data_IF_440085801507
#
_entry.id   IF_440085801507
#
_cell.length_a   1.000
_cell.length_b   1.000
_cell.length_c   1.000
_cell.angle_alpha   90.00
_cell.angle_beta   90.00
_cell.angle_gamma   90.00
#
_symmetry.space_group_name_H-M   'P 1'
#
loop_
_entity.id
_entity.type
_entity.pdbx_description
1 polymer ?
#
# COMPACT_ATOMS: atom_id res chain seq x y z
N UNK A 1 -17.16 4.85 16.27
CA UNK A 1 -17.14 4.16 14.53
C UNK A 1 -17.86 5.16 13.51
N UNK A 2 -18.51 6.38 13.70
CA UNK A 2 -18.72 7.36 12.65
C UNK A 2 -17.95 8.38 12.53
N UNK A 3 -17.31 8.85 12.85
CA UNK A 3 -16.17 9.35 12.29
C UNK A 3 -14.83 8.95 11.26
N UNK A 4 -14.64 7.51 11.10
CA UNK A 4 -14.04 6.51 10.21
C UNK A 4 -14.57 6.06 9.11
N UNK A 5 -16.18 6.25 9.25
CA UNK A 5 -16.48 6.05 8.12
C UNK A 5 -16.87 7.77 7.25
N UNK A 6 -16.99 8.88 8.08
CA UNK A 6 -17.55 10.11 7.49
C UNK A 6 -16.06 10.57 6.95
N UNK A 7 -14.92 10.26 7.33
CA UNK A 7 -13.13 9.77 6.78
C UNK A 7 -13.28 9.50 5.39
N UNK A 8 -13.95 7.96 5.07
CA UNK A 8 -13.58 7.32 4.31
C UNK A 8 -14.46 7.70 3.19
N UNK A 9 -15.90 8.27 3.35
CA UNK A 9 -16.81 8.55 2.79
C UNK A 9 -16.62 10.11 2.25
N UNK A 10 -15.47 11.36 2.70
CA UNK A 10 -15.07 12.15 2.19
C UNK A 10 -14.11 11.88 1.23
N UNK A 11 -13.13 10.77 1.39
CA UNK A 11 -11.92 10.64 0.85
C UNK A 11 -11.89 9.49 -0.19
N UNK A 12 -12.87 8.94 -0.74
CA UNK A 12 -13.00 7.99 -1.33
C UNK A 12 -14.54 7.97 -2.10
N UNK A 13 -14.31 7.27 -3.50
CA UNK A 13 -15.82 7.12 -4.20
C UNK A 13 -16.71 5.95 -4.11
N UNK A 14 -16.57 5.15 -3.13
CA UNK A 14 -17.15 3.79 -2.63
C UNK A 14 -18.28 4.56 -1.67
N UNK A 15 -19.22 3.42 -2.18
CA UNK A 15 -21.09 3.92 -1.45
C UNK A 15 -20.84 3.43 0.19
N UNK A 16 -21.55 4.46 0.94
CA UNK A 16 -21.28 4.21 2.52
C UNK A 16 -21.47 2.62 3.03
N UNK A 17 -22.53 1.99 2.86
CA UNK A 17 -22.57 0.48 2.94
C UNK A 17 -21.02 -0.13 3.15
N UNK A 18 -20.66 -0.20 1.72
CA UNK A 18 -19.28 -1.10 1.57
C UNK A 18 -18.07 -0.13 2.84
N UNK A 19 -18.13 0.92 2.82
CA UNK A 19 -17.27 1.39 3.89
C UNK A 19 -17.68 1.66 5.16
N UNK A 20 -19.06 1.10 5.65
CA UNK A 20 -19.34 0.49 6.80
C UNK A 20 -18.72 -0.97 7.06
N UNK A 21 -18.20 -1.78 5.88
CA UNK A 21 -17.91 -2.95 6.34
C UNK A 21 -16.64 -3.52 6.59
N UNK A 22 -15.67 -2.32 5.70
CA UNK A 22 -14.20 -1.60 5.78
C UNK A 22 -14.27 -1.44 7.57
N UNK A 23 -15.01 -0.20 7.37
CA UNK A 23 -14.65 0.14 9.15
C UNK A 23 -14.62 -0.69 10.22
N UNK A 24 -15.62 -1.99 9.60
CA UNK A 24 -15.27 -3.05 11.25
C UNK A 24 -14.86 -3.94 10.49
N UNK A 25 -14.34 -4.37 9.54
CA UNK A 25 -12.69 -5.15 9.27
C UNK A 25 -11.78 -4.50 9.94
N UNK A 26 -11.57 -2.91 9.82
CA UNK A 26 -10.00 -2.65 9.89
C UNK A 26 -9.99 -2.56 11.60
N UNK A 27 -11.66 -2.53 12.73
CA UNK A 27 -11.28 -2.67 14.00
C UNK A 27 -10.95 -4.32 14.18
N UNK A 28 -11.32 -5.29 13.63
CA UNK A 28 -11.46 -6.85 13.59
C UNK A 28 -9.95 -7.01 13.59
N UNK A 29 -9.15 -6.60 12.54
CA UNK A 29 -7.44 -6.95 12.28
C UNK A 29 -7.19 -5.52 11.71
N UNK A 30 -6.63 -4.84 13.01
CA UNK A 30 -5.93 -3.98 12.57
C UNK A 30 -4.61 -3.82 12.18
N UNK A 31 -4.33 -2.90 11.92
CA UNK A 31 -2.68 -2.50 10.82
C UNK A 31 -2.62 -3.37 9.70
N UNK A 32 -4.13 -4.32 9.03
CA UNK A 32 -3.88 -5.12 7.64
C UNK A 32 -4.31 -3.97 6.66
N UNK A 33 -5.42 -2.94 6.82
CA UNK A 33 -5.59 -1.60 5.62
C UNK A 33 -3.75 -0.98 5.80
N UNK A 34 -3.04 -0.97 6.53
CA UNK A 34 -2.16 -0.27 6.59
C UNK A 34 -0.83 -0.93 5.43
N UNK A 35 -0.48 -2.11 5.89
CA UNK A 35 0.01 -2.74 4.78
C UNK A 35 0.01 -2.89 3.35
N UNK A 36 -1.09 -1.92 2.62
CA UNK A 36 -0.76 -1.90 1.48
C UNK A 36 0.03 -0.69 1.17
N UNK A 37 -0.27 0.36 2.06
CA UNK A 37 0.16 1.57 1.61
C UNK A 37 1.70 1.73 1.94
N UNK A 38 1.96 0.79 3.12
CA UNK A 38 3.44 0.32 3.77
C UNK A 38 4.23 -0.25 2.19
N UNK A 39 3.81 -1.40 1.82
CA UNK A 39 4.72 -2.42 1.97
C UNK A 39 4.84 -1.64 0.07
N UNK A 40 3.66 -0.99 -0.60
CA UNK A 40 3.96 -0.11 -1.82
C UNK A 40 5.60 0.84 -1.42
N UNK A 41 5.10 1.84 -0.56
CA UNK A 41 5.93 2.67 -0.26
C UNK A 41 7.48 2.17 -0.24
N UNK A 42 7.68 1.25 0.71
CA UNK A 42 9.01 0.15 0.97
C UNK A 42 9.39 0.04 -0.16
N UNK A 43 8.65 -1.05 -1.65
CA UNK A 43 9.44 -1.43 -2.62
C UNK A 43 9.74 0.07 -3.38
N UNK A 44 9.19 1.00 -3.36
CA UNK A 44 9.60 2.30 -4.31
C UNK A 44 10.57 3.30 -3.54
N UNK A 45 11.08 2.88 -2.13
CA UNK A 45 12.23 3.56 -1.85
C UNK A 45 13.10 2.14 -1.73
N UNK A 46 13.06 1.06 -1.92
CA UNK A 46 14.15 -0.20 -2.08
C UNK A 46 14.57 0.28 -4.34
N UNK A 47 13.79 0.30 -4.83
CA UNK A 47 13.64 0.90 -6.10
C UNK A 47 14.78 1.95 -6.19
N UNK A 48 14.30 3.24 -5.75
CA UNK A 48 15.42 4.19 -5.68
C UNK A 48 16.09 4.53 -4.86
N UNK A 49 16.62 3.41 -3.95
CA UNK A 49 17.87 2.97 -3.57
C UNK A 49 18.67 2.40 -4.62
N UNK A 50 18.30 1.31 -5.17
CA UNK A 50 18.83 0.55 -6.04
C UNK A 50 19.31 1.24 -7.71
N UNK A 51 18.11 2.21 -8.03
CA UNK A 51 18.64 2.92 -8.94
C UNK A 51 19.82 4.17 -8.59
N UNK A 52 19.63 4.44 -7.38
CA UNK A 52 21.06 5.29 -6.96
C UNK A 52 21.87 5.20 -7.09
N UNK A 53 22.41 3.28 -6.72
CA UNK A 53 23.48 2.36 -5.94
C UNK A 53 24.09 2.02 -7.54
N UNK A 54 22.83 1.63 -8.08
CA UNK A 54 23.80 0.99 -9.33
C UNK A 54 23.94 1.96 -10.90
N UNK A 55 23.33 3.05 -10.69
CA UNK A 55 23.29 4.24 -12.03
C UNK A 55 23.38 3.11 -13.21
N UNK A 56 24.07 3.08 -14.29
CA UNK A 56 24.04 2.80 -15.67
C UNK A 56 23.50 1.48 -16.09
N UNK A 57 24.28 0.29 -14.75
CA UNK A 57 23.49 -0.92 -14.27
C UNK A 57 22.90 -1.29 -13.45
N UNK A 58 21.44 -0.25 -13.50
CA UNK A 58 20.16 -0.36 -13.23
C UNK A 58 19.47 -0.99 -14.43
N UNK A 59 18.73 -2.28 -13.89
CA UNK A 59 18.02 -2.91 -14.31
C UNK A 59 16.84 -3.37 -14.10
N UNK A 60 15.55 -2.76 -14.64
CA UNK A 60 14.03 -2.66 -13.77
C UNK A 60 13.68 -4.37 -13.86
N UNK A 61 13.92 -5.48 -14.68
CA UNK A 61 13.99 -6.23 -15.11
C UNK A 61 14.43 -7.20 -14.13
N UNK A 62 15.54 -7.15 -13.70
CA UNK A 62 16.18 -7.54 -12.70
C UNK A 62 15.47 -7.14 -11.43
N UNK A 63 15.61 -5.96 -10.96
CA UNK A 63 15.02 -5.47 -9.67
C UNK A 63 13.92 -6.48 -9.43
N UNK A 64 12.49 -6.67 -10.47
CA UNK A 64 11.67 -7.02 -10.36
C UNK A 64 11.63 -8.33 -10.24
N UNK A 65 12.37 -9.11 -10.66
CA UNK A 65 12.76 -10.75 -10.52
C UNK A 65 13.05 -11.01 -9.15
N UNK A 66 14.37 -10.26 -8.43
CA UNK A 66 14.55 -10.27 -7.28
C UNK A 66 13.36 -10.00 -5.92
N UNK A 67 12.30 -9.35 -6.27
CA UNK A 67 11.41 -8.84 -5.64
C UNK A 67 10.37 -9.48 -5.43
N UNK A 68 9.89 -10.69 -6.55
CA UNK A 68 9.21 -11.47 -7.11
C UNK A 68 9.39 -13.15 -7.08
N UNK A 69 10.82 -13.55 -6.64
CA UNK A 69 11.36 -14.69 -7.00
C UNK A 69 11.50 -15.42 -5.83
N UNK A 70 10.85 -15.36 -4.99
CA UNK A 70 10.41 -15.66 -3.85
C UNK A 70 10.05 -17.23 -4.07
#
# INVERSE_FOLDING_TARGET
TERALQYLINNTLSSGTALATEVKRYITLPGQACAYKIGEIKIWELRRKSEKHLGDHFDIKEFHHRVLSC
#
